data_IF_096392247679
#
_entry.id   IF_096392247679
#
_cell.length_a   1.000
_cell.length_b   1.000
_cell.length_c   1.000
_cell.angle_alpha   90.00
_cell.angle_beta   90.00
_cell.angle_gamma   90.00
#
_symmetry.space_group_name_H-M   'P 1'
#
loop_
_entity.id
_entity.type
_entity.pdbx_description
1 polymer ?
#
# COMPACT_ATOMS: atom_id res chain seq x y z
N UNK A 1 -9.50 21.26 -25.96
CA UNK A 1 -8.91 21.03 -24.82
C UNK A 1 -8.28 19.89 -24.66
N UNK A 2 -6.94 20.04 -24.31
CA UNK A 2 -5.81 19.66 -24.98
C UNK A 2 -5.68 18.53 -24.03
N UNK A 3 -6.45 17.10 -24.34
CA UNK A 3 -5.69 15.74 -23.43
C UNK A 3 -4.11 16.06 -23.31
N UNK A 4 -4.00 16.44 -22.16
CA UNK A 4 -2.83 16.27 -21.82
C UNK A 4 -2.08 15.00 -21.52
N UNK A 5 -2.08 13.74 -22.68
CA UNK A 5 -2.09 12.38 -22.14
C UNK A 5 -0.16 13.18 -22.01
N UNK A 6 0.02 12.76 -20.45
CA UNK A 6 1.98 13.08 -20.37
C UNK A 6 2.19 11.35 -20.65
N UNK A 7 2.76 11.60 -21.52
CA UNK A 7 3.64 10.15 -21.47
C UNK A 7 4.79 9.80 -20.41
N UNK A 8 4.82 8.99 -19.70
CA UNK A 8 6.35 8.81 -18.55
C UNK A 8 7.09 9.16 -19.18
N UNK A 9 8.65 9.20 -19.16
CA UNK A 9 9.46 9.15 -19.47
C UNK A 9 10.41 7.54 -18.75
N UNK A 10 11.25 7.03 -19.33
CA UNK A 10 11.68 5.77 -18.88
C UNK A 10 12.24 5.89 -17.64
N UNK A 11 12.87 6.90 -17.76
CA UNK A 11 13.32 7.17 -16.03
C UNK A 11 12.55 7.26 -15.16
N UNK A 12 11.24 8.22 -15.64
CA UNK A 12 10.23 8.12 -14.30
C UNK A 12 9.53 7.22 -13.96
N UNK A 13 9.19 6.23 -14.84
CA UNK A 13 8.68 5.10 -14.95
C UNK A 13 9.37 3.69 -13.93
N UNK A 14 10.97 4.06 -14.28
CA UNK A 14 12.08 3.16 -13.58
C UNK A 14 11.88 3.57 -12.08
N UNK A 15 12.00 4.71 -11.53
CA UNK A 15 11.83 4.96 -10.84
C UNK A 15 10.51 4.79 -9.95
N UNK A 16 9.52 4.76 -10.79
CA UNK A 16 7.83 4.28 -9.64
C UNK A 16 8.35 3.03 -9.72
N UNK A 17 8.33 2.15 -10.28
CA UNK A 17 8.48 0.94 -10.35
C UNK A 17 9.64 0.44 -8.74
N UNK A 18 10.85 0.73 -9.07
CA UNK A 18 11.01 1.13 -8.15
C UNK A 18 10.58 1.25 -6.65
N UNK A 19 9.87 2.72 -6.58
CA UNK A 19 8.97 2.37 -5.36
C UNK A 19 7.69 1.88 -5.38
N UNK A 20 7.23 1.09 -6.14
CA UNK A 20 6.20 -0.27 -5.91
C UNK A 20 6.99 -1.48 -5.33
N UNK A 21 7.99 -1.65 -5.84
CA UNK A 21 9.05 -2.71 -5.32
C UNK A 21 9.38 -3.19 -4.36
N UNK A 22 9.70 -1.59 -3.38
CA UNK A 22 10.11 -1.34 -1.75
C UNK A 22 8.39 -1.34 -1.08
N UNK A 23 7.49 -1.00 -1.84
CA UNK A 23 6.07 -1.31 -1.03
C UNK A 23 5.91 -2.40 -1.18
N UNK A 24 5.71 -3.30 -2.16
CA UNK A 24 4.96 -4.61 -2.08
C UNK A 24 5.73 -5.44 -1.48
N UNK A 25 7.09 -5.09 -0.84
CA UNK A 25 8.03 -5.69 -0.31
C UNK A 25 7.70 -5.73 1.65
N UNK A 26 7.38 -4.21 1.57
CA UNK A 26 6.79 -4.01 2.80
C UNK A 26 5.74 -4.37 3.44
N UNK A 27 4.67 -4.38 2.39
CA UNK A 27 3.24 -5.33 2.43
C UNK A 27 3.55 -6.64 2.80
N UNK A 28 3.88 -7.27 1.96
CA UNK A 28 4.67 -8.77 2.19
C UNK A 28 5.02 -8.86 3.45
N UNK A 29 5.73 -8.48 3.98
CA UNK A 29 6.60 -8.85 5.04
C UNK A 29 5.43 -7.97 6.20
N UNK A 30 4.68 -7.36 6.27
CA UNK A 30 3.40 -7.42 7.08
C UNK A 30 2.77 -8.73 7.12
N UNK A 31 2.42 -8.89 6.15
CA UNK A 31 1.29 -9.71 5.74
C UNK A 31 2.04 -10.98 6.08
N UNK A 32 2.82 -11.73 6.20
CA UNK A 32 3.97 -12.76 6.12
C UNK A 32 4.01 -12.66 7.96
N UNK A 33 3.96 -11.69 8.63
CA UNK A 33 4.12 -11.66 10.42
C UNK A 33 2.31 -11.71 10.55
N UNK A 34 1.49 -11.28 9.95
CA UNK A 34 -0.08 -11.63 10.11
C UNK A 34 -0.40 -13.03 9.86
N UNK A 35 -0.12 -13.54 9.10
CA UNK A 35 -0.50 -14.86 8.70
C UNK A 35 0.48 -15.97 9.50
N UNK A 36 1.81 -15.67 10.12
CA UNK A 36 2.77 -16.77 11.14
C UNK A 36 1.66 -16.51 12.49
N UNK A 37 1.31 -15.46 12.79
CA UNK A 37 0.69 -15.08 14.18
C UNK A 37 -0.68 -15.60 14.44
N UNK A 38 -1.45 -16.08 12.82
CA UNK A 38 -2.69 -16.46 12.61
C UNK A 38 -2.34 -18.03 13.13
N UNK A 39 -1.55 -18.66 11.93
CA UNK A 39 -0.90 -19.92 12.19
C UNK A 39 -0.49 -20.23 13.91
N UNK A 40 0.38 -19.58 14.33
CA UNK A 40 0.22 -19.72 15.94
C UNK A 40 -0.87 -19.55 16.51
N UNK A 41 -1.54 -18.46 16.26
CA UNK A 41 -2.72 -18.45 17.38
C UNK A 41 -3.63 -19.72 17.51
N UNK A 42 -3.86 -20.58 16.05
CA UNK A 42 -4.74 -21.59 16.32
C UNK A 42 -3.51 -22.70 17.10
N UNK A 43 -2.67 -23.09 17.15
CA UNK A 43 -2.29 -24.04 18.02
C UNK A 43 -2.04 -23.34 19.63
N UNK A 44 -1.90 -21.94 19.89
CA UNK A 44 -1.72 -21.70 20.86
C UNK A 44 -2.31 -20.14 20.98
N UNK A 45 -3.64 -20.45 21.53
CA UNK A 45 -4.64 -18.91 21.61
C UNK A 45 -4.04 -17.63 22.44
N UNK A 46 -2.86 -18.06 23.22
CA UNK A 46 -1.74 -16.85 23.75
C UNK A 46 -1.64 -15.95 22.51
N UNK A 47 -1.47 -16.26 21.50
CA UNK A 47 -0.96 -15.32 20.06
C UNK A 47 -2.03 -14.61 19.59
N UNK A 48 -3.40 -15.06 20.03
CA UNK A 48 -4.28 -14.16 19.45
C UNK A 48 -4.51 -12.64 19.78
N UNK A 49 -3.89 -12.45 21.03
CA UNK A 49 -3.86 -10.85 21.31
C UNK A 49 -2.35 -9.93 20.55
N UNK A 50 -1.49 -11.34 20.29
CA UNK A 50 -0.26 -10.55 19.38
C UNK A 50 -0.98 -10.44 17.93
N UNK A 51 -1.93 -11.40 17.83
CA UNK A 51 -2.15 -10.65 15.94
C UNK A 51 -3.07 -9.88 16.15
N UNK A 52 -4.32 -9.70 16.46
CA UNK A 52 -4.73 -8.61 16.64
C UNK A 52 -3.79 -7.31 16.99
N UNK A 53 -3.46 -7.25 18.02
CA UNK A 53 -2.36 -5.77 18.06
C UNK A 53 -1.55 -5.85 16.70
N UNK A 54 -1.06 -6.62 16.19
CA UNK A 54 -0.26 -6.10 14.66
C UNK A 54 -1.35 -5.97 13.91
N UNK A 55 -2.48 -6.53 13.91
CA UNK A 55 -3.33 -6.31 12.94
C UNK A 55 -3.61 -4.88 12.63
N UNK A 56 -4.00 -4.00 14.36
CA UNK A 56 -4.13 -3.03 14.23
C UNK A 56 -3.56 -2.21 14.45
N UNK A 57 -2.03 -2.10 14.12
CA UNK A 57 -0.82 -1.66 13.57
C UNK A 57 -0.34 -1.45 12.36
N UNK A 58 -0.49 -2.73 11.38
CA UNK A 58 0.38 -2.99 10.30
C UNK A 58 -0.47 -2.77 8.89
N UNK A 59 -2.48 -3.14 9.44
CA UNK A 59 -3.34 -3.18 8.29
C UNK A 59 -3.18 -1.42 7.93
N UNK A 60 -3.24 -0.13 9.01
CA UNK A 60 -3.54 0.97 8.80
C UNK A 60 -2.18 1.77 7.70
N UNK A 61 -0.76 1.06 8.05
CA UNK A 61 0.22 1.22 7.67
C UNK A 61 0.33 0.78 5.70
N UNK A 62 0.02 -0.35 5.71
CA UNK A 62 -0.32 -1.18 4.30
C UNK A 62 -1.26 -0.25 3.69
N UNK A 63 -2.48 0.26 4.50
CA UNK A 63 -3.29 1.52 3.57
C UNK A 63 -2.95 2.34 3.11
N UNK A 64 -2.30 3.06 4.19
CA UNK A 64 -1.19 4.50 3.91
C UNK A 64 -0.24 4.37 2.83
N UNK A 65 0.87 3.17 2.71
CA UNK A 65 1.26 3.17 1.53
C UNK A 65 0.89 2.82 0.58
N UNK A 66 -0.12 2.21 0.67
CA UNK A 66 -0.98 2.21 -1.14
C UNK A 66 -1.12 3.18 -1.45
N UNK A 67 -1.79 4.18 -0.66
CA UNK A 67 -2.66 5.48 -1.11
C UNK A 67 -1.11 6.54 -1.27
N UNK A 68 -0.29 6.80 -0.98
CA UNK A 68 1.37 7.29 -0.88
C UNK A 68 1.93 6.49 -2.35
N UNK A 69 1.69 5.70 -2.67
CA UNK A 69 1.65 4.87 -4.17
C UNK A 69 0.72 5.47 -5.11
N UNK A 70 -0.38 5.46 -4.71
CA UNK A 70 -1.14 5.69 -6.07
C UNK A 70 -1.44 7.61 -5.84
N UNK A 71 -1.43 8.07 -4.80
CA UNK A 71 -0.74 9.58 -5.51
C UNK A 71 0.37 10.10 -6.12
N UNK A 72 1.88 9.32 -5.95
CA UNK A 72 2.75 9.49 -6.44
C UNK A 72 2.70 8.88 -7.83
N UNK A 73 1.61 7.56 -8.37
CA UNK A 73 1.45 7.25 -9.41
C UNK A 73 0.57 8.72 -10.13
N UNK A 74 -0.30 9.41 -9.72
CA UNK A 74 -1.56 9.88 -10.40
C UNK A 74 -0.53 11.36 -10.77
N UNK A 75 0.53 11.58 -9.32
CA UNK A 75 0.98 12.99 -9.64
C UNK A 75 1.97 12.98 -11.06
N UNK A 76 2.62 11.80 -11.38
CA UNK A 76 3.50 11.76 -12.05
C UNK A 76 2.50 11.50 -13.66
N UNK A 77 1.67 10.53 -13.85
CA UNK A 77 0.78 10.44 -14.50
C UNK A 77 -0.36 11.82 -15.40
N UNK A 78 -0.04 13.11 -14.42
CA UNK A 78 -0.75 14.05 -14.61
C UNK A 78 -2.14 14.08 -14.24
N UNK A 79 -2.52 12.90 -13.74
CA UNK A 79 -3.99 12.72 -13.44
C UNK A 79 -4.42 13.48 -11.97
N UNK A 80 -5.07 15.06 -12.36
CA UNK A 80 -5.33 15.16 -10.94
C UNK A 80 -6.62 14.97 -10.06
N UNK A 81 -6.12 14.11 -8.99
CA UNK A 81 -7.10 13.26 -8.53
C UNK A 81 -8.29 13.59 -7.81
N UNK A 82 -9.31 14.06 -8.97
CA UNK A 82 -10.70 14.31 -8.63
C UNK A 82 -11.53 13.33 -7.66
N UNK A 83 -11.11 12.92 -6.32
CA UNK A 83 -11.78 11.75 -5.32
C UNK A 83 -11.73 12.61 -4.09
N UNK A 84 -12.04 13.38 -3.67
CA UNK A 84 -12.59 14.26 -2.71
C UNK A 84 -13.75 13.88 -2.46
N UNK A 85 -14.69 13.30 -1.68
CA UNK A 85 -15.68 13.13 -1.16
C UNK A 85 -16.89 13.10 -2.18
N UNK A 86 -17.87 11.66 -1.87
CA UNK A 86 -18.96 11.18 -2.30
C UNK A 86 -19.14 10.23 -1.10
N UNK A 87 -18.97 11.44 0.18
CA UNK A 87 -19.35 10.53 1.07
C UNK A 87 -21.02 10.93 1.30
N UNK A 88 -22.06 10.18 0.96
CA UNK A 88 -23.55 10.64 1.54
C UNK A 88 -24.34 9.61 2.57
#
# INVERSE_FOLDING_TARGET
>A
MNDTSRTLSPEELAQLQKKFSEIKHSINNALAVMMALSEMSQRRPDYAEKLATTVLSKAPQIVTSLQEFTQALNEKAGVKSEVAGEAK
#
